data_IF_177316783900
#
_entry.id   IF_177316783900
#
_cell.length_a   1.000
_cell.length_b   1.000
_cell.length_c   1.000
_cell.angle_alpha   90.00
_cell.angle_beta   90.00
_cell.angle_gamma   90.00
#
_symmetry.space_group_name_H-M   'P 1'
#
loop_
_entity.id
_entity.type
_entity.pdbx_description
1 polymer ?
#
# COMPACT_ATOMS: atom_id res chain seq x y z
N UNK A 1 -60.93 -8.41 29.60
CA UNK A 1 -60.28 -7.48 29.30
C UNK A 1 -58.40 -8.19 29.69
N UNK A 2 -57.78 -8.10 28.84
CA UNK A 2 -56.62 -8.94 28.87
C UNK A 2 -55.64 -7.82 28.64
N UNK A 3 -54.60 -7.61 29.46
CA UNK A 3 -53.64 -6.52 28.51
C UNK A 3 -52.58 -7.01 27.80
N UNK A 4 -51.81 -7.03 26.96
CA UNK A 4 -51.06 -7.84 26.57
C UNK A 4 -49.85 -7.81 27.01
N UNK A 5 -49.01 -9.10 27.39
CA UNK A 5 -47.83 -9.37 28.04
C UNK A 5 -46.76 -9.03 27.30
N UNK A 6 -46.77 -8.05 25.84
CA UNK A 6 -45.73 -7.53 25.15
C UNK A 6 -45.24 -6.21 25.24
N UNK A 7 -45.78 -5.64 26.48
CA UNK A 7 -45.56 -4.18 26.87
C UNK A 7 -44.72 -4.02 28.07
N UNK A 8 -44.80 -5.56 28.77
CA UNK A 8 -44.10 -5.53 30.37
C UNK A 8 -42.83 -5.80 30.04
N UNK A 9 -42.56 -6.13 28.70
CA UNK A 9 -41.32 -7.08 28.12
C UNK A 9 -40.68 -5.62 27.46
N UNK A 10 -41.18 -4.84 26.76
CA UNK A 10 -40.84 -3.62 26.97
C UNK A 10 -40.56 -2.71 27.81
N UNK A 11 -40.86 -2.42 28.83
CA UNK A 11 -40.78 -1.78 30.05
C UNK A 11 -39.90 -2.29 30.98
N UNK A 12 -39.56 -3.63 30.78
CA UNK A 12 -38.26 -4.19 31.35
C UNK A 12 -37.01 -3.73 31.09
N UNK A 13 -36.97 -4.17 29.81
CA UNK A 13 -35.88 -3.80 28.74
C UNK A 13 -35.35 -2.37 28.91
N UNK A 14 -36.35 -1.54 28.81
CA UNK A 14 -35.94 0.20 28.78
C UNK A 14 -35.38 0.27 30.08
N UNK A 15 -36.08 -0.21 31.19
CA UNK A 15 -35.65 0.00 33.13
C UNK A 15 -33.96 -0.75 33.23
N UNK A 16 -34.18 -2.09 32.31
CA UNK A 16 -32.47 -2.36 32.37
C UNK A 16 -31.65 -1.69 31.60
N UNK A 17 -31.86 -1.16 30.45
CA UNK A 17 -30.72 0.51 30.18
C UNK A 17 -30.65 1.39 30.62
N UNK A 18 -31.52 1.77 31.47
CA UNK A 18 -31.93 2.82 32.35
C UNK A 18 -30.63 2.48 33.71
N UNK A 19 -31.01 1.27 34.39
CA UNK A 19 -30.35 1.15 35.69
C UNK A 19 -28.85 1.35 35.24
N UNK A 20 -28.45 0.34 33.56
CA UNK A 20 -27.45 0.16 33.49
C UNK A 20 -26.63 1.59 33.18
N UNK A 21 -26.73 2.41 32.37
CA UNK A 21 -26.85 3.61 32.24
C UNK A 21 -26.63 4.87 33.58
N UNK A 22 -27.34 4.63 34.53
CA UNK A 22 -27.76 5.28 36.10
C UNK A 22 -26.41 4.94 36.54
N UNK A 23 -26.33 3.30 36.72
CA UNK A 23 -25.13 2.73 37.63
C UNK A 23 -23.86 2.99 37.28
N UNK A 24 -23.89 3.26 35.72
CA UNK A 24 -22.40 4.02 35.01
C UNK A 24 -22.47 5.35 35.15
N UNK A 25 -22.82 6.43 35.18
CA UNK A 25 -23.42 7.48 35.53
C UNK A 25 -22.97 7.28 37.13
N UNK A 26 -23.24 6.53 38.02
CA UNK A 26 -22.85 6.44 39.46
C UNK A 26 -21.35 6.25 39.90
N UNK A 27 -20.80 6.00 38.92
CA UNK A 27 -19.13 5.75 39.03
C UNK A 27 -18.51 6.81 38.34
N UNK A 28 -19.14 7.91 37.68
CA UNK A 28 -18.43 8.92 37.01
C UNK A 28 -17.40 8.66 35.97
N UNK A 29 -17.26 7.34 35.31
CA UNK A 29 -16.43 7.53 34.06
C UNK A 29 -17.15 7.44 32.87
N UNK A 30 -16.59 8.23 31.91
CA UNK A 30 -17.97 8.28 30.79
C UNK A 30 -16.79 7.89 29.72
N UNK A 31 -17.50 6.89 28.32
CA UNK A 31 -16.27 6.28 27.52
C UNK A 31 -17.32 7.18 25.98
N UNK A 32 -16.91 7.71 25.33
CA UNK A 32 -17.36 8.94 24.35
C UNK A 32 -16.77 8.35 22.77
N UNK A 33 -17.06 8.08 21.76
CA UNK A 33 -18.19 7.12 21.47
C UNK A 33 -17.82 5.68 22.28
N UNK A 34 -19.31 5.29 22.65
CA UNK A 34 -19.23 3.25 23.23
C UNK A 34 -18.94 2.17 22.09
N UNK A 35 -18.62 2.86 20.74
CA UNK A 35 -18.29 2.11 19.64
C UNK A 35 -17.35 2.90 18.48
N UNK A 36 -16.70 2.54 18.22
CA UNK A 36 -15.99 3.25 17.34
C UNK A 36 -15.42 2.41 15.93
N UNK A 37 -15.45 3.76 15.25
CA UNK A 37 -15.39 2.93 13.47
C UNK A 37 -14.59 4.10 12.60
N UNK A 38 -13.28 3.33 12.30
CA UNK A 38 -11.81 3.60 11.98
C UNK A 38 -11.55 2.98 10.45
N UNK A 39 -10.76 4.57 9.73
CA UNK A 39 -10.37 3.72 8.27
C UNK A 39 -9.03 2.70 8.90
N UNK A 40 -9.00 1.61 8.27
CA UNK A 40 -7.44 0.41 8.37
C UNK A 40 -6.44 0.94 7.41
N UNK A 41 -5.84 2.04 8.17
CA UNK A 41 -4.92 2.93 7.28
C UNK A 41 -3.51 2.64 7.67
N UNK A 42 -3.43 2.38 8.83
CA UNK A 42 -1.78 1.97 9.52
C UNK A 42 -2.01 3.60 9.83
N UNK A 43 -2.39 4.61 10.36
CA UNK A 43 -2.56 5.97 10.76
C UNK A 43 -2.95 6.02 12.55
N UNK A 44 -2.65 6.53 12.81
CA UNK A 44 -3.40 7.06 14.53
C UNK A 44 -4.53 7.66 14.29
N UNK A 45 -5.39 7.72 15.37
CA UNK A 45 -6.88 8.28 15.09
C UNK A 45 -7.25 8.96 16.17
N UNK A 46 -7.64 9.56 16.75
CA UNK A 46 -8.48 9.92 17.65
C UNK A 46 -9.72 9.18 17.71
N UNK A 47 -9.68 8.13 18.43
CA UNK A 47 -10.54 7.14 18.42
C UNK A 47 -12.04 7.57 19.66
N UNK A 48 -11.64 7.84 21.13
CA UNK A 48 -12.24 8.12 22.20
C UNK A 48 -12.10 9.12 23.10
N UNK A 49 -12.88 9.05 23.84
CA UNK A 49 -12.77 10.35 24.85
C UNK A 49 -13.18 9.96 26.40
N UNK A 50 -12.58 9.65 26.96
CA UNK A 50 -12.49 9.27 28.43
C UNK A 50 -12.36 10.50 29.52
N UNK A 51 -14.00 10.64 30.15
CA UNK A 51 -13.93 11.85 31.08
C UNK A 51 -13.87 10.80 32.41
N UNK A 52 -12.96 11.31 32.97
CA UNK A 52 -12.74 10.41 34.93
C UNK A 52 -13.31 11.02 36.05
N UNK A 53 -13.94 11.29 36.52
CA UNK A 53 -14.59 11.83 37.85
C UNK A 53 -13.29 12.02 38.76
N UNK A 54 -13.33 13.79 38.95
CA UNK A 54 -12.76 14.05 40.07
C UNK A 54 -11.03 14.54 40.12
N UNK A 55 -10.13 14.51 38.92
CA UNK A 55 -9.11 14.61 39.24
C UNK A 55 -8.33 13.62 39.33
N UNK A 56 -8.50 12.44 38.75
CA UNK A 56 -7.35 11.26 38.96
C UNK A 56 -6.54 11.85 38.18
N UNK A 57 -5.20 10.69 38.55
CA UNK A 57 -4.35 10.95 37.89
C UNK A 57 -4.16 10.12 36.48
N UNK A 58 -3.50 9.97 35.32
CA UNK A 58 -3.19 9.22 34.42
C UNK A 58 -2.65 7.67 34.66
N UNK A 59 -1.91 7.57 35.75
CA UNK A 59 -0.90 6.27 36.38
C UNK A 59 -2.17 4.97 36.21
N UNK A 60 -3.42 5.71 36.69
CA UNK A 60 -4.10 3.88 37.56
C UNK A 60 -5.27 3.57 36.47
N UNK A 61 -4.88 3.71 35.29
CA UNK A 61 -7.06 3.71 34.95
C UNK A 61 -6.73 2.66 33.38
N UNK A 62 -5.55 2.59 33.13
CA UNK A 62 -5.71 1.57 31.63
C UNK A 62 -4.50 0.47 31.80
N UNK A 63 -5.18 -0.85 31.30
CA UNK A 63 -4.27 -1.81 30.99
C UNK A 63 -4.19 -1.96 29.36
N UNK A 64 -3.14 -2.24 28.67
CA UNK A 64 -3.33 -2.19 27.08
C UNK A 64 -3.54 -4.02 26.95
N UNK A 65 -4.17 -4.14 26.50
CA UNK A 65 -4.38 -6.19 26.14
C UNK A 65 -3.47 -6.13 25.08
N UNK A 66 -2.01 -7.18 25.21
CA UNK A 66 -0.71 -6.95 24.51
C UNK A 66 -1.61 -7.34 23.09
N UNK A 67 -2.59 -8.14 22.59
CA UNK A 67 -3.00 -8.68 21.50
C UNK A 67 -4.27 -7.15 20.52
N UNK A 68 -4.50 -6.20 21.57
CA UNK A 68 -4.90 -4.99 21.36
C UNK A 68 -4.56 -4.20 20.13
N UNK A 69 -5.28 -3.35 19.31
CA UNK A 69 -4.00 -1.92 18.87
C UNK A 69 -3.93 -1.24 19.43
N UNK A 70 -2.74 -0.54 19.23
CA UNK A 70 -2.09 0.46 19.98
C UNK A 70 -2.89 1.48 20.65
N UNK A 71 -3.06 1.69 22.37
CA UNK A 71 -3.87 2.82 22.31
C UNK A 71 -2.83 4.16 23.18
N UNK A 72 -2.96 5.36 22.63
CA UNK A 72 -1.83 6.30 23.22
C UNK A 72 -2.83 6.93 23.75
N UNK A 73 -2.88 7.40 24.79
CA UNK A 73 -3.99 8.02 25.88
C UNK A 73 -3.08 9.52 25.94
N UNK A 74 -4.06 10.83 25.98
CA UNK A 74 -2.93 11.80 26.16
C UNK A 74 -3.99 12.93 27.35
N UNK A 75 -3.87 13.37 28.00
CA UNK A 75 -4.48 14.28 28.93
C UNK A 75 -4.81 15.52 28.13
N UNK A 76 -5.68 15.95 27.67
CA UNK A 76 -6.10 17.52 27.39
C UNK A 76 -6.76 18.25 27.97
N UNK A 77 -7.35 17.65 28.78
CA UNK A 77 -7.67 18.94 30.35
C UNK A 77 -8.30 17.86 31.30
N UNK A 78 -7.80 18.98 32.24
CA UNK A 78 -8.00 18.11 33.62
C UNK A 78 -9.32 16.95 33.69
N UNK A 79 -9.11 15.95 34.00
CA UNK A 79 -9.81 14.41 33.60
C UNK A 79 -10.54 13.93 32.77
N UNK A 80 -9.92 14.70 31.74
CA UNK A 80 -10.24 14.49 30.62
C UNK A 80 -9.39 13.80 29.17
N UNK A 81 -8.86 12.48 29.33
CA UNK A 81 -7.91 11.97 27.93
C UNK A 81 -8.72 11.33 26.90
N UNK A 82 -7.84 12.01 25.63
CA UNK A 82 -8.19 11.46 24.36
C UNK A 82 -7.46 10.19 24.02
N UNK A 83 -8.42 9.37 23.55
CA UNK A 83 -7.84 8.06 23.57
C UNK A 83 -7.28 7.92 21.93
N UNK A 84 -5.41 8.10 21.44
CA UNK A 84 -5.31 7.70 20.16
C UNK A 84 -5.34 6.23 19.71
N UNK A 85 -5.77 5.80 19.14
CA UNK A 85 -5.55 4.56 18.56
C UNK A 85 -4.87 3.86 17.03
N UNK A 86 -3.82 3.54 17.11
CA UNK A 86 -3.01 2.85 16.08
C UNK A 86 -3.95 1.79 14.79
N UNK A 87 -4.69 2.07 14.08
CA UNK A 87 -5.58 1.58 13.27
C UNK A 87 -4.02 0.17 12.45
N UNK A 88 -4.84 -0.85 12.32
CA UNK A 88 -4.40 -1.63 11.28
C UNK A 88 -4.30 -1.40 10.16
N UNK A 89 -3.69 -2.01 9.26
CA UNK A 89 -3.77 -1.76 7.38
C UNK A 89 -4.31 -2.61 7.07
N UNK A 90 -5.33 -3.79 7.89
CA UNK A 90 -6.22 -4.46 7.15
C UNK A 90 -7.51 -4.82 8.07
N UNK A 91 -9.04 -4.67 7.44
CA UNK A 91 -9.90 -4.65 8.16
C UNK A 91 -10.23 -5.22 8.75
N UNK A 92 -10.83 -5.46 10.28
CA UNK A 92 -11.36 -5.94 11.13
C UNK A 92 -12.25 -5.50 12.21
N UNK A 93 -12.33 -6.52 13.43
CA UNK A 93 -12.78 -6.35 14.65
C UNK A 93 -12.37 -6.66 16.09
N UNK A 94 -12.36 -5.89 16.83
CA UNK A 94 -11.58 -6.26 18.22
C UNK A 94 -12.40 -5.37 19.06
N UNK A 95 -12.30 -6.00 20.55
CA UNK A 95 -12.58 -4.85 21.57
C UNK A 95 -11.30 -4.26 21.92
N UNK A 96 -11.44 -3.30 22.65
CA UNK A 96 -10.49 -2.38 23.24
C UNK A 96 -10.90 -2.37 24.80
N UNK A 97 -10.07 -3.22 25.72
CA UNK A 97 -10.10 -3.25 27.24
C UNK A 97 -9.97 -2.02 27.77
N UNK A 98 -10.55 -1.83 28.29
CA UNK A 98 -10.24 -0.53 28.94
C UNK A 98 -10.75 -0.47 30.52
N UNK A 99 -9.45 -0.75 31.30
CA UNK A 99 -9.53 -1.09 32.55
C UNK A 99 -9.35 -0.07 33.60
N UNK A 100 -10.71 0.14 34.69
CA UNK A 100 -10.32 1.77 35.94
C UNK A 100 -10.95 1.04 36.92
N UNK A 101 -10.03 1.01 37.78
CA UNK A 101 -10.26 0.13 39.25
C UNK A 101 -10.09 -1.62 39.14
N UNK A 102 -11.78 -1.62 39.37
CA UNK A 102 -11.85 -3.09 39.33
C UNK A 102 -12.74 -3.70 38.02
N UNK A 103 -12.86 -3.08 37.29
CA UNK A 103 -14.52 -2.54 36.33
C UNK A 103 -13.37 -2.69 34.60
N UNK A 104 -13.62 -3.55 34.26
CA UNK A 104 -13.07 -3.73 32.64
C UNK A 104 -14.37 -3.06 31.99
N UNK A 105 -14.07 -2.04 31.08
CA UNK A 105 -15.20 -2.06 30.12
C UNK A 105 -14.88 -2.02 28.66
N UNK A 106 -15.56 -2.83 27.48
CA UNK A 106 -15.40 -3.41 26.26
C UNK A 106 -15.84 -2.17 25.05
N UNK A 107 -14.70 -1.52 25.05
CA UNK A 107 -15.12 -0.40 23.45
C UNK A 107 -15.10 -1.16 21.97
N UNK A 108 -16.13 -1.79 21.37
CA UNK A 108 -16.25 -2.64 20.12
C UNK A 108 -15.33 -1.55 19.25
N UNK A 109 -14.60 -1.93 18.39
CA UNK A 109 -13.72 -1.13 17.38
C UNK A 109 -13.53 -2.02 16.22
N UNK A 110 -14.14 -1.36 14.94
CA UNK A 110 -14.40 -2.17 13.51
C UNK A 110 -13.56 -1.24 13.05
N UNK A 111 -12.78 -1.72 12.19
CA UNK A 111 -11.60 -1.05 10.91
C UNK A 111 -11.75 -1.37 9.72
N UNK A 112 -12.23 -0.43 8.48
CA UNK A 112 -12.96 -0.54 7.58
C UNK A 112 -12.21 -0.06 6.61
N UNK A 113 -12.08 -0.74 5.37
CA UNK A 113 -10.67 0.38 4.02
C UNK A 113 -11.76 1.31 3.45
N UNK A 114 -11.48 2.46 3.67
CA UNK A 114 -11.44 3.74 3.01
C UNK A 114 -11.71 3.05 1.28
N UNK A 115 -13.24 3.20 0.81
CA UNK A 115 -13.33 2.54 -0.68
C UNK A 115 -12.33 3.84 -1.41
N UNK A 116 -12.38 4.92 -1.14
CA UNK A 116 -12.16 6.54 -1.90
C UNK A 116 -11.06 5.69 -3.27
N UNK A 117 -11.06 6.14 -3.87
CA UNK A 117 -10.08 6.20 -4.88
C UNK A 117 -10.02 7.84 -5.68
N UNK A 118 -9.23 8.78 -4.65
CA UNK A 118 -9.37 10.06 -5.12
C UNK A 118 -9.31 10.51 -6.51
N UNK A 119 -8.08 9.80 -7.30
CA UNK A 119 -7.13 10.06 -8.70
C UNK A 119 -8.17 9.34 -9.49
N UNK A 120 -9.58 8.74 -9.59
CA UNK A 120 -9.83 7.33 -10.39
C UNK A 120 -9.07 6.60 -11.09
N UNK A 121 -8.19 6.65 -10.54
CA UNK A 121 -6.62 5.51 -11.48
C UNK A 121 -6.63 3.99 -11.18
N UNK A 122 -8.03 3.75 -10.61
CA UNK A 122 -8.21 2.26 -9.92
C UNK A 122 -7.38 1.62 -8.90
N UNK A 123 -6.65 2.68 -8.38
CA UNK A 123 -5.88 2.47 -7.08
C UNK A 123 -6.16 2.97 -5.80
N UNK A 124 -7.05 2.34 -4.92
CA UNK A 124 -7.70 2.93 -3.78
C UNK A 124 -6.20 3.48 -2.69
N UNK A 125 -7.01 4.72 -2.23
CA UNK A 125 -6.15 5.65 -1.26
C UNK A 125 -5.44 5.35 -0.29
N UNK A 126 -6.08 3.60 0.73
CA UNK A 126 -5.53 2.89 1.25
C UNK A 126 -4.45 2.65 1.12
N UNK A 127 -4.11 2.15 -0.34
CA UNK A 127 -2.57 1.63 -1.29
C UNK A 127 -1.51 2.40 -1.67
N UNK A 128 -1.85 3.75 -1.39
CA UNK A 128 -1.09 4.99 -1.19
C UNK A 128 0.05 5.30 -0.39
N UNK A 129 0.92 5.19 -0.58
CA UNK A 129 2.00 5.38 0.68
C UNK A 129 1.86 7.01 1.35
N UNK A 130 1.04 7.48 2.21
CA UNK A 130 0.56 7.98 2.52
C UNK A 130 2.30 9.50 2.95
N UNK A 131 3.22 9.29 3.85
CA UNK A 131 4.43 9.62 4.62
C UNK A 131 5.49 10.02 3.35
N UNK A 132 5.61 10.91 3.28
CA UNK A 132 7.05 10.97 2.45
C UNK A 132 7.82 10.14 2.63
N UNK A 133 8.15 9.50 4.15
CA UNK A 133 9.28 8.96 3.89
C UNK A 133 9.13 7.54 3.44
N UNK A 134 7.95 7.27 3.71
CA UNK A 134 7.72 5.67 3.06
C UNK A 134 7.47 5.76 1.72
N UNK A 135 7.42 6.57 1.30
CA UNK A 135 7.71 6.74 -0.40
C UNK A 135 8.98 6.80 -1.16
N UNK A 136 10.03 7.56 -0.28
CA UNK A 136 11.23 7.49 -0.09
C UNK A 136 11.94 5.98 -0.07
N UNK A 137 11.68 5.56 0.85
CA UNK A 137 12.26 4.39 1.34
C UNK A 137 11.57 3.60 -0.02
N UNK A 138 10.05 3.40 -0.66
CA UNK A 138 9.74 2.39 -1.83
C UNK A 138 10.61 2.78 -2.91
N UNK A 139 11.09 3.99 -3.05
CA UNK A 139 11.72 4.21 -4.31
C UNK A 139 13.15 3.69 -4.00
N UNK A 140 13.84 4.23 -2.91
CA UNK A 140 15.01 3.28 -2.53
C UNK A 140 14.98 2.15 -2.33
N UNK A 141 14.33 1.00 -2.15
CA UNK A 141 14.85 -0.11 -2.32
C UNK A 141 13.94 -0.61 -3.28
N UNK A 142 13.05 -0.21 -4.49
CA UNK A 142 12.84 -0.20 -5.83
C UNK A 142 14.12 -0.16 -6.68
N UNK A 143 14.47 0.90 -6.40
CA UNK A 143 15.78 1.21 -7.48
C UNK A 143 16.91 0.09 -6.87
N UNK A 144 17.28 -0.14 -5.52
CA UNK A 144 18.78 -0.73 -5.34
C UNK A 144 18.31 -2.43 -5.54
N UNK A 145 16.98 -2.81 -5.26
CA UNK A 145 16.96 -4.34 -5.91
C UNK A 145 17.18 -4.14 -7.18
N UNK A 146 16.25 -3.40 -7.94
CA UNK A 146 16.59 -3.47 -9.24
C UNK A 146 17.82 -3.84 -9.96
N UNK A 147 18.91 -2.58 -9.34
CA UNK A 147 19.82 -2.63 -9.49
C UNK A 147 20.92 -3.43 -9.24
N UNK A 148 20.59 -4.17 -8.02
CA UNK A 148 21.15 -5.85 -7.70
C UNK A 148 21.43 -6.71 -8.36
N UNK A 149 20.02 -6.62 -9.27
CA UNK A 149 20.24 -7.90 -10.14
C UNK A 149 21.17 -7.85 -10.96
N UNK A 150 21.70 -6.58 -11.56
CA UNK A 150 22.98 -6.53 -12.42
C UNK A 150 23.72 -7.35 -12.66
N UNK A 151 24.19 -7.42 -11.12
CA UNK A 151 25.37 -8.23 -10.51
C UNK A 151 25.31 -9.31 -10.30
N UNK A 152 23.76 -10.02 -10.38
CA UNK A 152 23.75 -11.64 -9.95
C UNK A 152 23.98 -12.42 -10.95
N UNK A 153 24.81 -13.43 -10.78
CA UNK A 153 25.38 -14.69 -11.23
C UNK A 153 24.35 -15.31 -12.20
N UNK A 154 23.35 -15.19 -11.21
CA UNK A 154 21.76 -16.11 -11.84
C UNK A 154 20.70 -15.02 -11.84
N UNK A 155 19.55 -14.69 -12.19
CA UNK A 155 18.70 -13.88 -11.74
C UNK A 155 17.78 -15.11 -11.40
N UNK A 156 17.00 -14.28 -10.49
CA UNK A 156 15.59 -15.38 -9.81
C UNK A 156 14.98 -15.60 -11.16
N UNK A 157 14.27 -16.90 -10.92
CA UNK A 157 13.48 -18.01 -12.39
C UNK A 157 12.21 -16.99 -12.60
N UNK A 158 11.41 -15.97 -11.55
CA UNK A 158 10.47 -14.89 -12.06
C UNK A 158 11.11 -14.00 -12.75
N UNK A 159 11.92 -13.48 -12.96
CA UNK A 159 12.50 -12.02 -13.89
C UNK A 159 13.11 -12.52 -15.35
N UNK A 160 11.85 -13.09 -16.10
CA UNK A 160 12.06 -13.04 -17.54
C UNK A 160 11.92 -12.54 -18.55
N UNK A 161 11.41 -11.24 -18.39
CA UNK A 161 11.14 -9.91 -19.30
C UNK A 161 11.22 -8.62 -18.40
N UNK A 162 11.10 -7.79 -19.00
CA UNK A 162 11.07 -6.22 -18.72
C UNK A 162 10.08 -6.13 -17.30
N UNK A 163 8.76 -6.85 -17.74
CA UNK A 163 7.80 -6.56 -16.86
C UNK A 163 7.80 -7.23 -14.97
N UNK A 164 8.00 -8.97 -15.51
CA UNK A 164 8.76 -9.21 -14.48
C UNK A 164 9.74 -8.58 -13.53
N UNK A 165 10.70 -7.94 -13.91
CA UNK A 165 11.46 -7.34 -13.35
C UNK A 165 11.10 -6.00 -12.49
N UNK A 166 10.25 -5.11 -12.85
CA UNK A 166 9.62 -4.31 -12.46
C UNK A 166 8.80 -5.10 -10.88
N UNK A 167 7.55 -6.14 -11.77
CA UNK A 167 7.07 -6.93 -10.43
C UNK A 167 7.78 -7.23 -9.39
N UNK A 168 9.05 -7.90 -9.53
CA UNK A 168 9.89 -8.54 -8.36
C UNK A 168 10.25 -7.44 -7.70
N UNK A 169 10.87 -5.99 -8.58
CA UNK A 169 11.33 -5.20 -7.52
C UNK A 169 10.20 -4.22 -6.59
N UNK A 170 9.32 -4.21 -7.71
CA UNK A 170 8.25 -3.46 -7.04
C UNK A 170 7.35 -4.69 -5.74
N UNK A 171 7.11 -5.87 -5.17
CA UNK A 171 7.11 -6.29 -4.55
C UNK A 171 8.54 -6.52 -3.36
N UNK A 172 9.61 -7.20 -3.24
CA UNK A 172 10.68 -7.10 -2.88
C UNK A 172 10.81 -5.78 -2.50
N UNK A 173 10.26 -4.06 -2.92
CA UNK A 173 10.53 -3.34 -2.31
C UNK A 173 9.53 -2.67 -1.30
N UNK A 174 8.37 -3.93 -0.73
CA UNK A 174 7.71 -3.86 0.46
C UNK A 174 7.92 -4.41 1.22
N UNK A 175 8.98 -5.33 1.38
CA UNK A 175 9.53 -6.59 2.18
C UNK A 175 9.24 -5.65 3.13
N UNK A 176 9.17 -6.62 4.90
CA UNK A 176 10.08 -6.20 6.16
C UNK A 176 11.54 -6.67 5.56
N UNK A 177 12.11 -5.64 5.61
CA UNK A 177 13.89 -5.35 5.32
C UNK A 177 14.43 -5.70 6.89
N UNK A 178 14.18 -6.62 7.23
CA UNK A 178 14.96 -7.12 8.43
C UNK A 178 16.09 -8.06 8.56
N UNK A 179 16.75 -8.04 9.50
CA UNK A 179 17.90 -8.98 9.60
C UNK A 179 17.89 -10.31 8.51
N UNK A 180 16.79 -11.07 8.90
CA UNK A 180 16.74 -12.80 7.74
C UNK A 180 16.66 -12.08 6.16
N UNK A 181 15.86 -11.28 6.17
CA UNK A 181 15.96 -10.46 4.53
C UNK A 181 17.35 -10.36 4.44
N UNK A 182 18.06 -9.22 5.13
CA UNK A 182 19.36 -8.58 4.31
C UNK A 182 19.92 -9.81 4.73
N UNK A 183 20.33 -11.08 4.80
CA UNK A 183 21.08 -12.18 4.96
C UNK A 183 20.59 -12.57 3.33
N UNK A 184 20.21 -12.63 3.35
CA UNK A 184 19.44 -13.37 1.82
C UNK A 184 19.67 -12.37 0.77
N UNK A 185 19.48 -10.79 1.13
CA UNK A 185 19.64 -10.11 -0.05
C UNK A 185 20.99 -9.10 0.75
N UNK A 186 22.50 -8.92 0.33
CA UNK A 186 23.21 -8.23 1.25
C UNK A 186 23.49 -7.00 0.10
N UNK A 187 23.17 -5.77 1.06
CA UNK A 187 23.17 -4.65 0.74
C UNK A 187 24.32 -3.74 1.66
N UNK A 188 25.09 -2.75 0.53
CA UNK A 188 26.28 -2.17 1.40
C UNK A 188 25.76 -0.80 2.45
N UNK A 189 23.77 -0.66 1.94
CA UNK A 189 23.29 0.35 3.54
C UNK A 189 22.24 0.15 3.23
N UNK A 190 21.54 -0.37 4.34
CA UNK A 190 20.58 -0.65 4.68
C UNK A 190 19.24 0.55 4.69
N UNK A 191 18.44 0.76 3.85
CA UNK A 191 17.68 1.68 4.26
C UNK A 191 16.60 1.28 4.94
N UNK A 192 15.97 2.47 5.27
CA UNK A 192 14.70 1.90 6.39
C UNK A 192 13.57 1.54 5.79
N UNK A 193 12.67 0.50 6.13
CA UNK A 193 11.80 0.11 5.51
C UNK A 193 10.58 1.04 5.34
N UNK A 194 9.27 0.33 4.70
CA UNK A 194 8.26 0.81 4.72
C UNK A 194 7.91 0.83 5.75
N UNK A 195 6.74 1.46 6.47
CA UNK A 195 6.10 1.49 7.52
C UNK A 195 4.77 1.15 7.54
N UNK A 196 3.88 1.85 6.30
CA UNK A 196 2.29 1.38 6.59
C UNK A 196 1.92 0.15 6.11
N UNK A 197 2.80 -0.41 5.35
CA UNK A 197 2.39 -2.04 5.29
C UNK A 197 3.66 -2.74 4.88
N UNK A 198 3.81 -3.81 5.01
CA UNK A 198 4.74 -5.24 4.40
C UNK A 198 3.81 -6.24 3.78
N UNK A 199 4.71 -6.45 2.81
CA UNK A 199 4.64 -7.49 1.83
C UNK A 199 4.77 -8.95 2.29
N UNK A 200 3.92 -10.19 2.42
CA UNK A 200 2.61 -10.34 2.06
C UNK A 200 1.50 -9.74 3.00
N UNK A 201 1.31 -8.77 3.99
CA UNK A 201 0.09 -8.82 5.03
C UNK A 201 -0.35 -7.36 3.87
N UNK A 202 -0.13 -7.09 2.95
CA UNK A 202 -0.25 -5.82 2.32
C UNK A 202 -1.90 -5.59 2.52
N UNK A 203 -2.73 -4.69 2.37
CA UNK A 203 -4.28 -4.90 2.19
C UNK A 203 -5.19 -5.69 0.82
N UNK A 204 -3.76 -5.82 -0.14
CA UNK A 204 -4.05 -6.75 -0.72
C UNK A 204 -3.54 -7.90 -0.42
N UNK A 205 -2.94 -8.47 -0.04
CA UNK A 205 -2.21 -9.38 -0.03
C UNK A 205 -1.15 -9.61 -0.51
N UNK A 206 -1.30 -11.08 -1.74
CA UNK A 206 -0.54 -11.05 -2.41
C UNK A 206 -0.39 -10.15 -3.88
N UNK A 207 -1.40 -9.74 -4.11
CA UNK A 207 -1.87 -9.60 -5.10
C UNK A 207 -1.80 -8.31 -5.81
N UNK A 208 -0.70 -7.24 -5.62
CA UNK A 208 -0.44 -6.25 -5.80
C UNK A 208 -1.09 -5.23 -7.17
N UNK A 209 -1.26 -6.14 -8.14
CA UNK A 209 -1.46 -5.13 -9.60
C UNK A 209 -2.88 -5.17 -9.66
N UNK A 210 -3.23 -3.54 -10.09
CA UNK A 210 -4.54 -3.88 -10.77
C UNK A 210 -4.63 -4.30 -12.27
N UNK A 211 -5.68 -5.29 -12.74
CA UNK A 211 -5.53 -5.76 -13.68
C UNK A 211 -6.62 -5.81 -15.07
N UNK A 212 -7.83 -5.10 -13.85
CA UNK A 212 -8.80 -4.16 -14.86
C UNK A 212 -9.32 -2.82 -14.79
N UNK A 213 -9.76 -2.46 -15.52
CA UNK A 213 -9.71 -0.60 -15.66
C UNK A 213 -11.19 -0.49 -14.88
N UNK A 214 -10.98 0.89 -14.91
CA UNK A 214 -12.06 1.56 -14.08
C UNK A 214 -11.31 2.35 -12.69
N UNK A 215 -12.24 3.40 -12.08
CA UNK A 215 -11.91 3.36 -10.93
C UNK A 215 -12.27 2.13 -9.96
N UNK A 216 -11.44 2.32 -8.60
CA UNK A 216 -11.10 1.69 -7.37
C UNK A 216 -13.23 1.13 -7.15
N UNK A 217 -13.94 0.04 -6.79
CA UNK A 217 -15.05 -0.36 -6.69
C UNK A 217 -14.93 -1.40 -5.32
N UNK A 218 -15.27 -1.18 -4.07
CA UNK A 218 -15.27 -2.53 -2.87
C UNK A 218 -14.99 -3.69 -3.10
N UNK A 219 -15.58 -3.93 -4.36
CA UNK A 219 -16.08 -5.57 -4.49
C UNK A 219 -14.60 -5.66 -5.53
N UNK A 220 -13.91 -5.20 -5.91
CA UNK A 220 -12.79 -5.10 -6.45
C UNK A 220 -11.63 -5.90 -5.73
N UNK A 221 -11.73 -6.22 -4.49
CA UNK A 221 -10.99 -6.30 -3.72
C UNK A 221 -11.12 -7.89 -3.27
N UNK A 222 -12.30 -8.75 -4.28
CA UNK A 222 -12.99 -10.05 -3.83
C UNK A 222 -13.01 -10.79 -5.15
N UNK A 223 -12.78 -9.84 -6.68
CA UNK A 223 -13.52 -10.14 -8.06
C UNK A 223 -12.46 -10.53 -8.82
N UNK A 224 -10.96 -10.81 -8.21
CA UNK A 224 -10.16 -10.95 -9.41
C UNK A 224 -9.43 -9.46 -10.25
N UNK A 225 -9.75 -8.40 -9.30
CA UNK A 225 -9.44 -7.13 -10.36
C UNK A 225 -7.67 -6.56 -10.18
N UNK A 226 -7.20 -7.21 -8.35
CA UNK A 226 -6.00 -7.09 -8.09
C UNK A 226 -5.40 -8.85 -8.70
N UNK A 227 -3.87 -8.93 -8.99
CA UNK A 227 -3.51 -10.19 -9.30
C UNK A 227 -1.63 -10.09 -9.22
N UNK A 228 -1.13 -10.83 -8.73
CA UNK A 228 0.23 -11.27 -8.70
C UNK A 228 1.00 -10.50 -10.18
N UNK A 229 0.29 -11.29 -11.63
CA UNK A 229 0.65 -10.94 -12.47
C UNK A 229 0.31 -9.78 -13.49
N UNK A 230 0.67 -8.75 -13.72
CA UNK A 230 0.47 -8.01 -15.23
C UNK A 230 1.47 -7.69 -15.90
N UNK A 231 1.27 -7.57 -17.29
CA UNK A 231 2.03 -7.48 -18.48
C UNK A 231 2.65 -5.72 -18.13
N UNK A 232 3.85 -5.69 -19.06
CA UNK A 232 3.77 -4.26 -19.46
C UNK A 232 3.24 -2.90 -19.82
N UNK A 233 2.19 -3.84 -20.52
CA UNK A 233 0.80 -2.59 -20.91
C UNK A 233 0.10 -2.16 -18.98
N UNK A 234 -0.37 -3.17 -19.03
CA UNK A 234 -1.54 -3.46 -17.56
C UNK A 234 -0.06 -2.66 -16.60
N UNK A 235 1.05 -2.74 -16.47
CA UNK A 235 1.53 -2.25 -15.58
C UNK A 235 1.13 -0.74 -15.69
N UNK A 236 1.89 -0.52 -16.86
CA UNK A 236 1.56 1.42 -17.58
C UNK A 236 0.35 1.88 -17.21
N UNK A 237 -0.82 1.48 -17.84
CA UNK A 237 -1.84 1.59 -17.78
C UNK A 237 -2.59 1.51 -16.78
N UNK A 238 -2.91 1.38 -15.51
CA UNK A 238 -3.52 0.48 -14.57
C UNK A 238 -3.03 0.71 -13.04
N UNK A 239 -1.39 0.37 -13.32
CA UNK A 239 -0.47 0.84 -11.73
C UNK A 239 0.39 1.67 -12.01
N UNK A 240 0.40 2.56 -13.07
CA UNK A 240 1.67 3.92 -12.95
C UNK A 240 0.69 4.89 -13.66
N UNK A 241 0.70 6.23 -13.10
CA UNK A 241 0.62 7.50 -13.74
C UNK A 241 1.30 8.04 -14.95
N UNK A 242 1.17 9.06 -15.84
CA UNK A 242 2.16 9.53 -16.47
C UNK A 242 2.54 11.11 -15.75
N UNK A 243 3.84 11.07 -15.52
CA UNK A 243 4.53 12.51 -15.20
C UNK A 243 4.87 13.47 -16.30
N UNK A 244 5.25 12.67 -17.45
CA UNK A 244 5.65 13.51 -18.72
C UNK A 244 6.00 12.93 -19.59
N UNK A 245 6.28 13.57 -20.78
CA UNK A 245 7.50 13.10 -21.66
C UNK A 245 8.78 13.83 -21.87
N UNK A 246 9.13 14.38 -20.83
CA UNK A 246 10.50 15.08 -20.16
C UNK A 246 11.01 14.24 -19.58
N UNK A 247 12.29 13.43 -20.10
CA UNK A 247 13.15 12.73 -19.30
C UNK A 247 13.58 13.53 -17.51
N UNK A 248 13.81 15.18 -17.93
CA UNK A 248 14.12 16.16 -17.11
C UNK A 248 13.12 16.00 -15.66
N UNK A 249 12.00 15.57 -15.89
CA UNK A 249 10.78 15.18 -14.75
C UNK A 249 10.84 13.59 -14.49
N UNK A 250 11.81 13.07 -14.39
CA UNK A 250 12.29 11.45 -14.08
C UNK A 250 12.58 11.32 -12.70
N UNK A 251 12.25 11.21 -11.26
CA UNK A 251 13.07 10.72 -10.12
C UNK A 251 13.00 9.29 -9.90
N UNK A 252 14.57 9.21 -8.82
CA UNK A 252 14.93 7.16 -8.90
C UNK A 252 13.15 6.89 -8.26
N UNK A 253 13.26 5.95 -9.16
CA UNK A 253 12.23 4.73 -9.04
C UNK A 253 10.97 4.85 -9.86
N UNK A 254 11.10 6.11 -10.94
CA UNK A 254 9.93 6.25 -11.69
C UNK A 254 10.78 5.34 -13.29
N UNK A 255 9.41 5.08 -13.82
CA UNK A 255 9.69 3.99 -15.07
C UNK A 255 9.65 4.60 -16.46
N UNK A 256 10.15 4.02 -17.33
CA UNK A 256 10.22 4.75 -18.74
C UNK A 256 10.01 3.52 -19.11
N UNK A 257 8.46 3.94 -20.32
CA UNK A 257 7.99 2.85 -21.36
C UNK A 257 8.12 3.51 -22.71
N UNK A 258 8.59 2.56 -23.60
CA UNK A 258 8.43 2.56 -24.48
C UNK A 258 7.26 1.37 -25.68
N UNK A 259 7.20 1.96 -26.76
CA UNK A 259 6.00 0.90 -27.63
C UNK A 259 6.81 0.81 -28.86
N UNK A 260 7.39 -0.31 -29.05
CA UNK A 260 8.17 -0.65 -30.37
C UNK A 260 7.01 -1.38 -31.37
N UNK A 261 6.50 -0.55 -32.09
CA UNK A 261 5.70 -1.01 -33.09
C UNK A 261 5.96 -2.08 -34.39
N UNK A 262 6.78 -1.79 -34.44
CA UNK A 262 7.88 -2.68 -35.85
C UNK A 262 8.53 -3.76 -35.27
N UNK A 263 8.63 -4.18 -33.80
CA UNK A 263 9.00 -5.00 -33.53
C UNK A 263 8.69 -6.39 -33.95
N UNK A 264 8.45 -7.21 -35.33
CA UNK A 264 8.51 -8.07 -36.04
C UNK A 264 8.86 -9.41 -35.30
N UNK A 265 8.41 -10.22 -34.52
CA UNK A 265 9.50 -11.26 -34.15
C UNK A 265 9.59 -11.87 -35.25
N UNK A 266 10.95 -12.70 -35.40
CA UNK A 266 11.03 -13.89 -36.63
C UNK A 266 10.21 -14.86 -36.77
N UNK A 267 9.57 -14.88 -35.45
CA UNK A 267 8.77 -15.92 -35.15
C UNK A 267 6.99 -15.82 -35.06
N UNK A 268 6.83 -14.70 -35.34
CA UNK A 268 5.56 -14.41 -35.52
C UNK A 268 4.67 -14.44 -36.66
N UNK A 269 4.11 -16.15 -37.12
CA UNK A 269 3.28 -16.39 -37.99
C UNK A 269 2.32 -15.46 -38.60
N UNK A 270 2.11 -15.08 -39.39
CA UNK A 270 1.17 -13.93 -39.67
C UNK A 270 -0.25 -14.95 -39.82
N UNK A 271 -1.17 -13.92 -38.90
CA UNK A 271 -2.23 -14.13 -37.99
C UNK A 271 -2.10 -14.81 -37.01
N UNK A 272 -1.26 -15.38 -35.97
CA UNK A 272 -0.83 -15.55 -34.60
C UNK A 272 -1.21 -14.34 -33.94
N UNK A 273 -1.09 -14.66 -32.78
CA UNK A 273 -1.15 -13.80 -31.87
C UNK A 273 0.63 -13.35 -31.62
N UNK A 274 1.13 -12.20 -31.60
CA UNK A 274 2.40 -11.78 -31.37
C UNK A 274 3.07 -12.48 -29.89
N UNK A 275 3.87 -13.24 -30.35
CA UNK A 275 5.00 -13.78 -29.23
C UNK A 275 5.53 -13.02 -28.24
N UNK A 276 5.69 -11.34 -28.59
CA UNK A 276 6.51 -10.26 -27.51
C UNK A 276 4.96 -9.47 -27.75
N UNK A 277 5.29 -8.88 -26.53
CA UNK A 277 4.86 -7.81 -26.47
C UNK A 277 5.41 -6.44 -26.71
N UNK A 278 4.86 -5.60 -27.49
CA UNK A 278 5.34 -4.67 -28.26
C UNK A 278 5.94 -3.43 -26.65
N UNK A 279 5.62 -3.34 -25.70
CA UNK A 279 6.12 -2.73 -24.65
C UNK A 279 6.93 -3.30 -23.96
N UNK A 280 7.83 -2.09 -23.91
CA UNK A 280 9.06 -2.55 -23.05
C UNK A 280 9.55 -1.00 -22.02
N UNK A 281 9.85 -1.61 -20.97
CA UNK A 281 10.17 -1.00 -19.51
C UNK A 281 11.24 -0.88 -19.06
N UNK A 282 11.73 -0.03 -18.73
CA UNK A 282 13.23 0.56 -17.93
C UNK A 282 12.60 1.18 -16.35
N UNK A 283 13.66 0.80 -15.89
CA UNK A 283 13.59 1.84 -13.95
C UNK A 283 14.54 3.13 -14.61
N UNK A 284 14.10 4.04 -13.86
CA UNK A 284 14.83 5.25 -14.10
C UNK A 284 15.58 5.33 -12.07
N UNK A 285 16.81 5.17 -12.17
CA UNK A 285 17.66 5.02 -11.22
C UNK A 285 18.40 6.09 -10.70
N UNK A 286 18.17 7.26 -11.49
CA UNK A 286 19.20 8.84 -11.35
C UNK A 286 20.06 8.86 -11.87
N UNK A 287 21.00 9.16 -11.51
CA UNK A 287 22.57 9.69 -12.06
C UNK A 287 23.20 8.34 -12.59
N UNK A 288 23.42 7.03 -11.75
CA UNK A 288 23.42 5.38 -12.16
C UNK A 288 22.63 5.21 -13.55
N UNK A 289 21.72 5.94 -13.61
CA UNK A 289 20.66 6.01 -15.07
C UNK A 289 19.77 4.69 -15.55
N UNK A 290 19.74 3.78 -16.14
CA UNK A 290 18.26 2.86 -15.70
C UNK A 290 18.80 1.63 -16.06
N UNK A 291 18.07 0.75 -15.42
CA UNK A 291 18.11 -0.75 -15.43
C UNK A 291 17.11 -1.12 -16.01
N UNK A 292 17.03 -2.47 -17.03
CA UNK A 292 16.14 -2.77 -17.05
C UNK A 292 16.28 -4.58 -17.62
N UNK A 293 15.42 -5.43 -18.19
CA UNK A 293 15.65 -6.74 -18.45
C UNK A 293 15.31 -6.83 -19.83
N UNK A 294 16.21 -7.20 -20.70
CA UNK A 294 16.18 -7.43 -22.43
C UNK A 294 14.99 -8.22 -22.95
N UNK A 295 14.20 -8.68 -22.16
CA UNK A 295 13.07 -9.31 -22.50
C UNK A 295 13.91 -10.80 -23.28
N UNK A 296 13.35 -12.18 -23.39
CA UNK A 296 13.89 -13.07 -24.57
C UNK A 296 14.15 -12.63 -25.64
N UNK A 297 15.81 -12.67 -26.02
CA UNK A 297 16.17 -12.33 -27.17
C UNK A 297 16.57 -13.79 -28.08
N UNK A 298 16.15 -13.70 -29.51
CA UNK A 298 15.80 -14.67 -30.27
C UNK A 298 15.71 -16.13 -29.11
N UNK A 299 16.48 -17.20 -28.92
CA UNK A 299 16.20 -18.37 -28.20
C UNK A 299 16.29 -18.38 -26.91
N UNK A 300 17.58 -17.19 -26.51
CA UNK A 300 17.84 -17.00 -25.41
C UNK A 300 16.86 -16.07 -24.56
N UNK A 301 17.13 -16.70 -22.52
CA UNK A 301 16.05 -16.06 -21.78
C UNK A 301 16.17 -14.61 -21.60
N UNK A 302 17.06 -13.65 -22.55
CA UNK A 302 17.44 -12.43 -22.04
C UNK A 302 18.44 -12.21 -20.86
N UNK A 303 18.80 -10.79 -20.50
CA UNK A 303 19.60 -10.38 -19.80
C UNK A 303 19.12 -9.15 -18.87
N UNK A 304 19.92 -9.05 -17.99
CA UNK A 304 20.06 -7.42 -17.12
C UNK A 304 20.95 -6.85 -18.02
N UNK A 305 20.45 -5.34 -18.09
CA UNK A 305 21.25 -3.93 -18.73
C UNK A 305 20.95 -2.82 -17.64
N UNK A 306 21.95 -2.29 -17.55
CA UNK A 306 22.65 -1.05 -17.08
C UNK A 306 22.33 -0.21 -18.46
N UNK A 307 21.85 1.16 -18.82
CA UNK A 307 22.92 1.78 -19.66
C UNK A 307 23.07 3.02 -18.92
N UNK A 308 23.82 4.06 -18.84
CA UNK A 308 24.25 5.29 -18.76
C UNK A 308 22.61 6.46 -19.26
N UNK A 309 22.83 7.49 -18.20
CA UNK A 309 21.98 8.57 -19.09
C UNK A 309 22.23 8.93 -20.27
N UNK A 310 23.21 9.40 -20.56
CA UNK A 310 24.03 9.54 -21.49
C UNK A 310 23.91 8.84 -22.46
N UNK A 311 24.21 7.75 -22.45
CA UNK A 311 24.26 6.86 -23.62
C UNK A 311 23.02 6.19 -23.82
N UNK A 312 21.70 6.43 -22.89
CA UNK A 312 20.43 6.04 -23.85
C UNK A 312 20.06 7.12 -24.30
N UNK A 313 20.32 8.65 -23.70
CA UNK A 313 20.06 9.56 -24.95
C UNK A 313 20.56 9.80 -26.42
N UNK A 314 21.94 9.36 -26.28
CA UNK A 314 22.56 9.08 -27.37
C UNK A 314 22.45 7.58 -27.86
N UNK A 315 21.49 6.92 -27.63
CA UNK A 315 21.33 5.32 -28.08
C UNK A 315 21.15 5.23 -29.72
N UNK A 316 22.50 4.37 -30.28
CA UNK A 316 22.37 4.37 -31.32
C UNK A 316 20.74 4.06 -32.71
N UNK A 317 20.05 2.99 -31.63
CA UNK A 317 18.83 3.12 -32.36
C UNK A 317 17.89 4.43 -31.74
N UNK A 318 17.69 5.18 -32.51
CA UNK A 318 16.76 6.27 -32.48
C UNK A 318 15.39 6.00 -31.77
N UNK A 319 15.07 5.01 -31.97
CA UNK A 319 14.21 4.06 -31.20
C UNK A 319 13.60 3.79 -29.89
N UNK A 320 14.85 3.72 -29.29
CA UNK A 320 15.21 4.07 -27.51
C UNK A 320 15.71 5.25 -26.76
N UNK A 321 15.95 6.12 -27.89
CA UNK A 321 15.93 7.79 -27.39
C UNK A 321 15.00 7.89 -26.34
N UNK A 322 14.60 8.57 -25.61
CA UNK A 322 14.11 9.03 -24.43
C UNK A 322 13.42 10.73 -24.81
N UNK A 323 13.43 11.04 -26.29
CA UNK A 323 12.90 12.26 -26.55
C UNK A 323 11.43 12.48 -27.20
N UNK A 324 11.15 13.29 -26.66
CA UNK A 324 9.73 13.77 -26.92
C UNK A 324 9.22 13.76 -27.93
N UNK A 325 9.97 13.80 -29.17
CA UNK A 325 9.87 13.68 -30.68
C UNK A 325 9.82 11.95 -30.98
N UNK A 326 10.57 11.26 -30.31
CA UNK A 326 10.31 9.82 -30.33
C UNK A 326 8.78 9.20 -30.41
N UNK A 327 8.47 9.13 -31.19
CA UNK A 327 6.81 8.18 -31.40
C UNK A 327 6.63 7.04 -30.47
N UNK A 328 7.83 5.98 -30.07
CA UNK A 328 8.02 4.97 -29.25
C UNK A 328 8.05 5.56 -28.56
N UNK A 329 8.66 6.64 -27.52
CA UNK A 329 8.99 6.70 -26.26
C UNK A 329 7.56 7.46 -25.90
N UNK A 330 6.61 6.51 -24.67
CA UNK A 330 5.71 6.57 -24.21
C UNK A 330 5.54 7.96 -22.92
N UNK A 331 6.95 7.68 -22.08
CA UNK A 331 7.09 9.01 -21.50
C UNK A 331 7.31 8.25 -19.85
N UNK A 332 7.66 9.36 -19.44
CA UNK A 332 7.78 8.51 -17.92
C UNK A 332 6.93 8.28 -16.92
N UNK A 333 6.48 7.49 -16.32
CA UNK A 333 6.15 7.45 -15.62
C UNK A 333 6.37 7.05 -13.84
N UNK A 334 4.98 7.05 -13.00
CA UNK A 334 5.31 6.90 -11.65
C UNK A 334 4.14 5.99 -10.90
N UNK A 335 4.76 5.08 -10.19
CA UNK A 335 3.58 3.88 -9.67
C UNK A 335 2.22 4.84 -8.97
N UNK A 336 1.49 4.46 -8.95
CA UNK A 336 0.23 5.34 -8.17
C UNK A 336 0.40 4.66 -6.84
N UNK A 337 0.59 4.07 -6.23
CA UNK A 337 1.04 3.97 -4.85
C UNK A 337 1.98 5.07 -4.11
N UNK A 338 2.77 6.09 -5.32
CA UNK A 338 3.45 6.89 -5.12
C UNK A 338 3.15 8.45 -5.60
N UNK A 339 1.70 8.45 -5.35
CA UNK A 339 0.92 9.41 -5.84
C UNK A 339 0.77 10.26 -4.82
N UNK A 340 1.16 11.85 -4.58
CA UNK A 340 0.90 12.94 -3.28
C UNK A 340 -0.57 13.27 -3.69
N UNK A 341 -1.24 13.95 -2.41
CA UNK A 341 -2.19 14.59 -2.06
C UNK A 341 -1.28 15.62 -1.89
N UNK A 342 -2.38 16.71 -3.26
CA UNK A 342 -1.77 17.91 -3.80
C UNK A 342 -2.16 19.28 -2.42
#
# INVERSE_FOLDING_TARGET
MGYPRAMWLGILTLSLVAVAFLVYRRQGLSIEPSQVTLPADGAEHNALRIGLPGGLSFGDTVSENPNAPKLRLLESRPGILEGMLLAPVNPGHTDLHLTWRHHTILVPVTFLLDPSDSYADGTPDFLRLHTAQDRQAFRGWFTSIAEGQTNQPKLPAEIDDCAALLRFAYREALHAHDETWLVSHPMEAPLPSIRQYVYPQTPLGANLFRVRPGPFLPEDLGNGSFAQFADARTLMERNTYLVGRDLRQARPGDLIFYRQLDQISPYDVPGATPHHSPFHSMIFCGESGVVYHTGPIHQGKGEMRRLLLSDLLHHPDARWRPLPENANFLGVYRWNILREED
#
